data_IF_302250413707
#
_entry.id   IF_302250413707
#
_cell.length_a   1.000
_cell.length_b   1.000
_cell.length_c   1.000
_cell.angle_alpha   90.00
_cell.angle_beta   90.00
_cell.angle_gamma   90.00
#
_symmetry.space_group_name_H-M   'P 1'
#
loop_
_entity.id
_entity.type
_entity.pdbx_description
1 polymer ?
#
# COMPACT_ATOMS: atom_id res chain seq x y z
N UNK A 1 3.58 40.30 28.79
CA UNK A 1 3.03 39.59 28.33
C UNK A 1 3.79 38.21 27.37
N UNK A 2 3.92 37.33 28.10
CA UNK A 2 4.55 35.95 27.61
C UNK A 2 3.85 35.07 27.12
N UNK A 3 3.65 34.50 25.93
CA UNK A 3 3.06 33.46 25.36
C UNK A 3 4.42 32.42 25.44
N UNK A 4 3.31 31.68 26.37
CA UNK A 4 3.96 30.27 26.32
C UNK A 4 3.52 29.26 25.59
N UNK A 5 4.07 28.88 24.53
CA UNK A 5 3.93 27.90 23.51
C UNK A 5 4.14 26.50 24.11
N UNK A 6 2.93 25.85 24.50
CA UNK A 6 3.53 24.53 25.18
C UNK A 6 3.51 23.36 23.68
N UNK A 7 5.08 22.84 23.69
CA UNK A 7 4.60 21.78 22.65
C UNK A 7 5.11 20.61 23.48
N UNK A 8 3.42 19.70 23.23
CA UNK A 8 3.32 18.41 23.77
C UNK A 8 2.92 17.38 23.14
N UNK A 9 3.55 16.46 22.72
CA UNK A 9 3.13 15.13 22.87
C UNK A 9 4.48 14.30 21.81
N UNK A 10 4.96 14.14 23.17
CA UNK A 10 6.48 13.24 22.64
C UNK A 10 5.42 11.46 22.77
N UNK A 11 5.76 10.56 21.86
CA UNK A 11 5.40 8.90 21.69
C UNK A 11 6.49 8.72 21.25
N UNK A 12 7.10 8.35 22.58
CA UNK A 12 8.70 6.91 22.35
C UNK A 12 7.86 5.69 22.00
N UNK A 13 8.11 5.36 20.61
CA UNK A 13 8.46 3.57 20.26
C UNK A 13 9.78 3.89 20.57
N UNK A 14 10.70 2.65 21.65
CA UNK A 14 11.48 2.39 21.79
C UNK A 14 12.03 0.82 21.24
N UNK A 15 11.57 1.19 19.95
CA UNK A 15 12.24 -0.20 19.41
C UNK A 15 12.77 0.89 17.62
N UNK A 16 13.73 1.02 17.15
CA UNK A 16 14.59 1.31 16.26
C UNK A 16 13.55 2.01 15.00
N UNK A 17 12.21 1.90 15.11
CA UNK A 17 11.34 2.31 13.93
C UNK A 17 10.89 3.26 13.34
N UNK A 18 10.06 3.66 12.35
CA UNK A 18 9.87 5.01 11.66
C UNK A 18 9.61 5.68 13.01
N UNK A 19 9.81 7.01 13.32
CA UNK A 19 9.23 7.61 13.88
C UNK A 19 8.38 8.71 13.66
N UNK A 20 7.08 9.04 14.09
CA UNK A 20 6.08 10.09 14.03
C UNK A 20 5.67 11.27 14.50
N UNK A 21 5.56 12.32 14.02
CA UNK A 21 5.46 13.99 14.55
C UNK A 21 4.12 14.15 13.99
N UNK A 22 3.52 14.72 14.66
CA UNK A 22 2.26 15.89 14.11
C UNK A 22 2.91 17.58 14.26
N UNK A 23 2.94 17.75 12.80
CA UNK A 23 2.88 19.04 12.76
C UNK A 23 2.03 19.25 11.58
N UNK A 24 0.90 19.42 11.94
CA UNK A 24 -0.43 19.87 10.82
C UNK A 24 -0.84 21.32 10.34
N UNK A 25 -0.78 21.16 9.24
CA UNK A 25 -1.20 22.08 8.87
C UNK A 25 -2.18 22.89 8.78
N UNK A 26 -3.18 22.67 9.41
CA UNK A 26 -4.48 23.24 9.99
C UNK A 26 -5.05 22.39 10.66
N UNK A 27 -5.36 23.50 11.85
CA UNK A 27 -5.88 23.30 13.42
C UNK A 27 -7.44 22.97 13.51
N UNK A 28 -8.07 23.23 12.33
CA UNK A 28 -9.60 23.77 12.51
C UNK A 28 -9.68 22.38 11.56
N UNK A 29 -10.85 21.74 12.24
CA UNK A 29 -11.82 20.47 11.58
C UNK A 29 -10.76 19.14 11.51
N UNK A 30 -9.32 18.98 12.44
CA UNK A 30 -8.64 17.94 12.52
C UNK A 30 -8.81 17.23 13.80
N UNK A 31 -8.95 15.54 13.45
CA UNK A 31 -9.60 14.87 14.56
C UNK A 31 -8.66 14.72 15.46
N UNK A 32 -8.96 14.24 16.91
CA UNK A 32 -7.87 14.06 17.55
C UNK A 32 -7.35 12.33 17.56
N UNK A 33 -6.42 12.01 18.45
CA UNK A 33 -5.99 10.54 18.43
C UNK A 33 -6.91 9.72 18.42
N UNK A 34 -8.00 10.26 19.55
CA UNK A 34 -8.72 8.89 19.56
C UNK A 34 -10.32 10.44 19.53
N UNK A 35 -11.62 9.31 19.43
CA UNK A 35 -12.49 10.15 18.79
C UNK A 35 -14.07 9.54 18.78
N UNK A 36 -15.20 10.07 18.93
CA UNK A 36 -16.39 9.39 18.71
C UNK A 36 -16.75 9.80 17.17
N UNK A 37 -17.73 8.60 16.53
CA UNK A 37 -18.07 8.97 15.33
C UNK A 37 -19.43 7.70 15.26
N UNK A 38 -20.43 8.01 15.16
CA UNK A 38 -21.85 7.43 15.78
C UNK A 38 -21.43 7.14 16.76
N UNK A 39 -21.62 7.18 17.96
CA UNK A 39 -21.40 6.58 19.61
C UNK A 39 -20.26 4.90 19.26
N UNK A 40 -19.24 5.59 18.12
CA UNK A 40 -18.08 4.42 18.55
C UNK A 40 -16.93 5.22 18.93
N UNK A 41 -16.20 5.05 19.83
CA UNK A 41 -15.10 5.31 19.36
C UNK A 41 -13.73 4.61 18.57
N UNK A 42 -13.22 5.46 18.42
CA UNK A 42 -12.43 5.21 17.05
C UNK A 42 -10.73 5.97 17.22
N UNK A 43 -9.60 5.15 17.01
CA UNK A 43 -9.03 5.94 16.97
C UNK A 43 -7.89 5.61 15.49
N UNK A 44 -6.73 6.65 15.49
CA UNK A 44 -5.76 6.45 14.32
C UNK A 44 -4.59 5.42 15.00
N UNK A 45 -4.60 4.54 14.26
CA UNK A 45 -3.86 3.39 14.44
C UNK A 45 -1.75 3.87 14.15
N UNK A 46 -1.52 4.32 14.91
CA UNK A 46 0.15 5.42 14.72
C UNK A 46 0.79 4.27 14.59
N UNK A 47 0.87 2.88 15.67
CA UNK A 47 2.07 1.66 15.84
C UNK A 47 1.92 0.81 14.67
N UNK A 48 0.61 0.77 13.89
CA UNK A 48 0.29 -0.11 12.66
C UNK A 48 0.76 1.00 11.56
N UNK A 49 0.37 2.46 11.28
CA UNK A 49 0.91 3.19 10.17
C UNK A 49 2.63 3.57 9.94
N UNK A 50 3.40 3.09 11.50
CA UNK A 50 4.64 3.19 11.34
C UNK A 50 5.30 1.56 10.42
N UNK A 51 4.56 0.99 11.29
CA UNK A 51 5.06 -0.39 10.69
C UNK A 51 5.12 -0.30 9.39
N UNK A 52 3.96 0.34 8.88
CA UNK A 52 3.27 0.13 7.41
C UNK A 52 4.30 1.22 6.30
N UNK A 53 4.86 2.34 6.96
CA UNK A 53 6.15 3.02 6.19
C UNK A 53 7.51 2.48 6.67
N UNK A 54 8.22 1.39 7.97
CA UNK A 54 8.81 0.82 7.87
C UNK A 54 9.06 -0.07 6.94
N UNK A 55 7.55 -1.09 6.43
CA UNK A 55 7.69 -2.19 5.38
C UNK A 55 7.91 -1.42 4.53
N UNK A 56 7.46 0.10 3.55
CA UNK A 56 7.42 0.44 2.39
C UNK A 56 8.75 0.63 2.19
N UNK A 57 9.34 1.54 3.27
CA UNK A 57 10.93 2.05 3.31
C UNK A 57 12.11 0.53 2.89
N UNK A 58 11.95 -0.40 3.44
CA UNK A 58 12.37 -1.65 3.12
C UNK A 58 12.71 -2.14 1.98
N UNK A 59 11.37 -2.15 1.26
CA UNK A 59 10.82 -2.33 0.14
C UNK A 59 11.58 -1.33 -0.75
N UNK A 60 11.02 -0.16 -0.77
CA UNK A 60 12.11 0.85 -1.19
C UNK A 60 13.40 0.39 -1.58
N UNK A 61 14.35 0.31 -0.10
CA UNK A 61 15.80 0.16 -0.38
C UNK A 61 16.34 -1.18 -1.16
N UNK A 62 15.25 -2.01 -1.17
CA UNK A 62 15.60 -3.70 -2.01
C UNK A 62 15.27 -3.28 -3.31
N UNK A 63 14.34 -2.15 -4.01
CA UNK A 63 13.82 -2.06 -5.45
C UNK A 63 14.65 -0.84 -6.21
N UNK A 64 15.07 -1.11 -7.80
CA UNK A 64 16.32 -0.60 -8.58
C UNK A 64 15.19 0.63 -8.86
N UNK A 65 13.74 -0.67 -9.63
CA UNK A 65 12.72 0.01 -10.08
C UNK A 65 11.58 -0.48 -9.48
N UNK A 66 10.28 0.61 -9.44
CA UNK A 66 9.26 0.17 -9.38
C UNK A 66 8.10 0.06 -10.61
N UNK A 67 6.82 -0.42 -10.40
CA UNK A 67 5.95 -0.24 -10.92
C UNK A 67 4.78 -0.32 -10.87
N UNK A 68 3.70 0.29 -10.72
CA UNK A 68 2.24 0.00 -10.43
C UNK A 68 1.38 -0.97 -11.36
N UNK A 69 0.55 -2.00 -10.68
CA UNK A 69 0.13 -3.06 -11.52
C UNK A 69 -1.36 -2.26 -11.84
N UNK A 70 -1.72 -2.10 -13.35
CA UNK A 70 -2.61 -1.45 -14.22
C UNK A 70 -3.29 -2.49 -14.68
N UNK A 71 -4.69 -2.41 -14.64
CA UNK A 71 -5.73 -3.38 -15.39
C UNK A 71 -7.29 -2.50 -14.94
N UNK A 72 -7.00 -1.22 -15.34
CA UNK A 72 -8.16 -0.63 -14.83
C UNK A 72 -9.40 -0.32 -15.94
N UNK A 73 -10.38 -0.46 -15.74
CA UNK A 73 -11.48 0.12 -16.74
C UNK A 73 -11.55 -1.60 -17.90
N UNK A 74 -10.92 -2.57 -17.42
CA UNK A 74 -10.98 -3.97 -18.26
C UNK A 74 -10.41 -3.36 -19.39
N UNK A 75 -8.93 -2.71 -19.39
CA UNK A 75 -8.02 -2.49 -20.84
C UNK A 75 -7.52 -3.14 -20.99
N UNK A 76 -7.45 -4.62 -20.66
CA UNK A 76 -6.91 -6.21 -20.50
C UNK A 76 -7.85 -7.22 -21.19
N UNK A 77 -9.35 -6.63 -20.61
CA UNK A 77 -10.63 -7.85 -20.27
C UNK A 77 -9.95 -8.48 -19.15
N UNK A 78 -10.42 -9.20 -18.69
CA UNK A 78 -10.43 -10.55 -17.31
C UNK A 78 -9.09 -11.30 -17.44
N UNK A 79 -8.71 -11.09 -16.56
CA UNK A 79 -7.60 -12.57 -16.30
C UNK A 79 -7.98 -13.61 -16.52
N UNK A 80 -7.25 -14.61 -17.19
CA UNK A 80 -7.24 -16.29 -17.17
C UNK A 80 -7.36 -16.60 -15.87
N UNK A 81 -8.34 -17.71 -16.22
CA UNK A 81 -8.59 -18.77 -14.29
C UNK A 81 -7.15 -18.83 -13.99
N UNK A 82 -7.13 -19.20 -12.76
CA UNK A 82 -6.07 -19.66 -12.25
C UNK A 82 -6.32 -21.20 -11.72
N UNK A 83 -5.42 -21.71 -11.99
CA UNK A 83 -6.11 -23.24 -11.07
C UNK A 83 -6.55 -22.99 -10.12
N UNK A 84 -6.89 -22.36 -9.03
CA UNK A 84 -7.39 -22.56 -7.72
C UNK A 84 -8.36 -21.72 -7.62
N UNK A 85 -8.78 -21.08 -8.63
CA UNK A 85 -10.13 -20.19 -9.06
C UNK A 85 -11.65 -20.89 -8.00
N UNK A 86 -12.16 -19.97 -7.35
CA UNK A 86 -13.36 -20.25 -6.68
C UNK A 86 -14.28 -18.97 -6.91
N UNK A 87 -15.48 -19.41 -6.56
CA UNK A 87 -17.01 -18.51 -6.66
C UNK A 87 -16.69 -17.87 -5.12
N UNK A 88 -16.95 -16.42 -4.93
CA UNK A 88 -17.35 -16.04 -3.81
C UNK A 88 -18.74 -15.86 -3.39
N UNK A 89 -19.27 -15.46 -2.26
CA UNK A 89 -20.42 -15.67 -1.81
C UNK A 89 -21.43 -14.70 -2.77
N UNK A 90 -21.15 -13.42 -3.63
CA UNK A 90 -21.75 -13.32 -4.76
C UNK A 90 -21.64 -13.51 -6.31
N UNK A 91 -20.83 -14.92 -6.27
CA UNK A 91 -20.37 -15.37 -7.70
C UNK A 91 -19.43 -14.80 -8.23
N UNK A 92 -18.80 -13.76 -7.64
CA UNK A 92 -17.29 -13.28 -8.04
C UNK A 92 -16.02 -14.45 -8.52
N UNK A 93 -15.51 -14.29 -9.14
CA UNK A 93 -14.01 -15.54 -9.57
C UNK A 93 -13.59 -15.10 -8.64
N UNK A 94 -12.38 -15.33 -7.68
CA UNK A 94 -11.69 -15.18 -7.00
C UNK A 94 -10.30 -15.90 -6.94
N UNK A 95 -9.24 -16.02 -6.76
CA UNK A 95 -8.41 -16.92 -6.33
C UNK A 95 -8.14 -17.41 -5.08
N UNK A 96 -7.24 -18.56 -4.59
CA UNK A 96 -7.11 -18.59 -3.34
C UNK A 96 -6.85 -18.04 -2.08
N UNK A 97 -6.34 -16.46 -2.78
CA UNK A 97 -6.16 -15.64 -1.73
C UNK A 97 -7.29 -14.35 -1.46
N UNK A 98 -8.60 -14.60 -1.98
CA UNK A 98 -9.49 -13.67 -2.12
C UNK A 98 -9.60 -12.63 -3.17
N UNK A 99 -8.21 -12.68 -3.91
CA UNK A 99 -8.38 -11.46 -5.06
C UNK A 99 -9.42 -12.13 -6.33
N UNK A 100 -10.03 -11.18 -6.75
CA UNK A 100 -11.17 -11.15 -7.22
C UNK A 100 -10.57 -10.79 -8.68
N UNK A 101 -10.24 -12.16 -9.96
CA UNK A 101 -10.32 -12.04 -11.08
C UNK A 101 -10.50 -10.40 -11.92
N UNK A 102 -11.71 -10.40 -11.35
CA UNK A 102 -12.22 -9.16 -12.60
C UNK A 102 -11.20 -7.65 -11.97
N UNK A 103 -10.67 -7.05 -13.34
CA UNK A 103 -9.92 -5.74 -12.48
C UNK A 103 -8.34 -6.05 -11.96
N UNK A 104 -8.18 -7.43 -12.28
CA UNK A 104 -6.88 -7.83 -11.59
C UNK A 104 -5.91 -8.18 -12.31
N UNK A 105 -4.45 -8.10 -12.04
CA UNK A 105 -3.43 -8.75 -12.85
C UNK A 105 -3.12 -9.99 -12.38
N UNK A 106 -2.91 -10.95 -13.44
CA UNK A 106 -2.32 -12.25 -13.37
C UNK A 106 -0.77 -12.40 -13.31
N UNK A 107 -0.80 -13.42 -12.03
CA UNK A 107 1.12 -13.64 -11.47
C UNK A 107 1.18 -15.15 -11.70
N UNK A 108 1.92 -15.44 -12.29
CA UNK A 108 2.27 -16.73 -12.87
C UNK A 108 4.05 -16.77 -12.31
N UNK A 109 3.89 -18.16 -11.92
CA UNK A 109 5.25 -18.91 -11.54
C UNK A 109 6.30 -19.44 -12.93
N UNK A 110 7.53 -19.37 -12.34
CA UNK A 110 8.60 -19.74 -13.58
C UNK A 110 8.09 -20.87 -14.19
N UNK A 111 7.62 -20.82 -15.36
CA UNK A 111 7.68 -22.09 -16.34
C UNK A 111 6.31 -22.50 -16.33
N UNK A 112 5.66 -21.52 -15.78
CA UNK A 112 4.00 -21.92 -15.71
C UNK A 112 3.39 -20.53 -16.48
N UNK A 113 3.39 -20.15 -18.20
CA UNK A 113 2.83 -18.78 -18.70
C UNK A 113 1.52 -18.85 -18.92
N UNK A 114 0.61 -20.31 -18.66
CA UNK A 114 -0.71 -20.06 -19.78
C UNK A 114 -1.51 -20.05 -18.40
N UNK A 115 -1.26 -20.41 -16.83
CA UNK A 115 -2.16 -20.44 -15.86
C UNK A 115 -1.97 -19.68 -14.55
N UNK A 116 -2.32 -18.48 -14.48
CA UNK A 116 -1.81 -17.93 -13.65
C UNK A 116 -2.29 -18.50 -12.09
N UNK A 117 -1.00 -18.78 -11.03
CA UNK A 117 -1.90 -18.99 -9.83
C UNK A 117 -2.27 -18.10 -8.66
N UNK A 118 -1.87 -16.84 -9.32
CA UNK A 118 -3.12 -16.02 -8.03
C UNK A 118 -2.85 -14.29 -8.94
N UNK A 119 -3.64 -13.62 -8.56
CA UNK A 119 -4.08 -12.05 -8.64
C UNK A 119 -3.50 -11.30 -8.10
N UNK A 120 -3.29 -10.03 -8.63
CA UNK A 120 -2.24 -8.88 -8.27
C UNK A 120 -3.67 -7.82 -8.36
N UNK A 121 -3.95 -7.10 -7.45
CA UNK A 121 -4.87 -5.71 -7.10
C UNK A 121 -4.53 -5.02 -8.07
N UNK A 122 -5.58 -4.63 -8.66
CA UNK A 122 -4.79 -2.88 -9.81
C UNK A 122 -4.80 -2.34 -8.60
N UNK A 123 -3.73 -1.16 -9.14
CA UNK A 123 -2.98 -0.22 -8.58
C UNK A 123 -1.92 -0.61 -7.53
N UNK A 124 -1.68 -1.94 -7.26
CA UNK A 124 -0.68 -2.34 -6.25
C UNK A 124 1.02 -2.06 -6.68
N UNK A 125 1.54 -1.49 -5.80
CA UNK A 125 3.07 -1.56 -6.03
C UNK A 125 3.66 -2.76 -6.22
N UNK A 126 4.80 -3.02 -7.31
CA UNK A 126 5.67 -3.73 -7.33
C UNK A 126 7.12 -3.19 -7.70
N UNK A 127 7.85 -4.22 -7.10
CA UNK A 127 9.29 -4.09 -7.09
C UNK A 127 9.57 -5.06 -8.86
N UNK A 128 10.51 -4.06 -9.69
CA UNK A 128 10.66 -4.96 -10.69
C UNK A 128 12.58 -5.45 -11.13
N UNK A 129 12.29 -7.15 -10.84
CA UNK A 129 13.99 -7.53 -10.87
C UNK A 129 14.30 -7.24 -12.03
N UNK A 130 13.60 -7.77 -12.76
CA UNK A 130 14.23 -8.41 -14.53
C UNK A 130 13.17 -8.10 -15.46
N UNK A 131 13.64 -8.35 -16.23
CA UNK A 131 12.42 -7.85 -17.76
C UNK A 131 12.86 -9.53 -18.54
N UNK A 132 11.92 -9.70 -18.83
CA UNK A 132 11.90 -10.68 -20.42
C UNK A 132 10.47 -10.37 -21.48
N UNK A 133 10.90 -9.54 -22.59
CA UNK A 133 10.25 -9.28 -23.73
C UNK A 133 9.02 -9.16 -23.73
N UNK A 134 7.90 -10.25 -22.93
CA UNK A 134 6.21 -9.99 -22.51
C UNK A 134 6.13 -9.76 -21.18
N UNK A 135 6.74 -10.20 -20.48
CA UNK A 135 6.86 -10.66 -19.08
C UNK A 135 7.79 -9.48 -18.26
N UNK A 136 7.57 -9.09 -17.01
CA UNK A 136 8.88 -8.42 -16.21
C UNK A 136 8.44 -9.19 -14.46
N UNK A 137 9.45 -9.82 -14.16
CA UNK A 137 9.50 -10.40 -13.03
C UNK A 137 9.62 -9.72 -11.89
N UNK A 138 8.42 -9.52 -10.66
CA UNK A 138 8.30 -8.72 -10.17
C UNK A 138 8.04 -9.04 -8.92
N UNK A 139 8.70 -8.54 -7.53
CA UNK A 139 8.02 -8.55 -6.13
C UNK A 139 7.09 -7.42 -5.69
N UNK A 140 5.73 -8.58 -5.68
CA UNK A 140 4.74 -7.17 -4.80
C UNK A 140 4.82 -6.97 -3.68
N UNK A 141 4.69 -5.49 -3.19
CA UNK A 141 4.54 -5.06 -1.74
C UNK A 141 3.67 -5.34 -1.08
N UNK A 142 2.55 -5.94 -1.53
CA UNK A 142 1.02 -6.33 -0.68
C UNK A 142 1.41 -8.18 -0.53
N UNK A 143 2.18 -8.76 -0.91
CA UNK A 143 2.98 -10.21 -0.78
C UNK A 143 3.90 -10.52 -1.32
N UNK A 144 5.05 -11.51 -0.43
CA UNK A 144 6.79 -12.14 -1.12
C UNK A 144 6.37 -12.94 -2.32
N UNK A 145 7.66 -13.32 -2.55
CA UNK A 145 8.06 -13.57 -3.48
C UNK A 145 8.13 -13.19 -5.06
N UNK A 146 9.00 -13.98 -6.15
CA UNK A 146 9.32 -13.79 -7.29
C UNK A 146 8.06 -14.02 -7.91
N UNK A 147 7.44 -13.36 -8.61
CA UNK A 147 6.22 -13.52 -9.72
C UNK A 147 6.61 -12.85 -11.18
N UNK A 148 6.62 -13.61 -12.18
CA UNK A 148 5.73 -13.00 -13.61
C UNK A 148 4.92 -12.32 -13.63
N UNK A 149 4.62 -11.08 -14.01
CA UNK A 149 3.43 -10.52 -14.90
C UNK A 149 3.75 -10.11 -16.04
N UNK A 150 2.74 -9.91 -17.73
CA UNK A 150 2.45 -9.38 -18.22
C UNK A 150 2.75 -8.28 -18.32
N UNK A 151 3.87 -7.60 -19.03
CA UNK A 151 4.58 -6.31 -19.16
C UNK A 151 3.72 -4.75 -19.37
N UNK A 152 2.83 -5.66 -19.75
CA UNK A 152 1.37 -4.73 -20.22
C UNK A 152 0.89 -4.25 -19.07
N UNK A 153 0.21 -4.79 -17.98
CA UNK A 153 -0.08 -4.52 -17.09
C UNK A 153 0.89 -4.03 -15.90
N UNK A 154 2.09 -3.35 -16.23
CA UNK A 154 2.93 -2.86 -15.57
C UNK A 154 3.09 -1.49 -15.70
N UNK A 155 2.62 -0.36 -15.10
CA UNK A 155 3.15 1.16 -15.33
C UNK A 155 4.04 1.56 -14.69
N UNK A 156 5.37 1.28 -15.63
CA UNK A 156 6.57 1.45 -14.90
C UNK A 156 6.62 3.22 -14.28
N UNK A 157 6.90 3.24 -13.12
CA UNK A 157 7.54 4.61 -12.31
C UNK A 157 8.91 5.26 -12.40
N UNK A 158 9.88 4.27 -12.60
CA UNK A 158 11.66 4.13 -12.46
C UNK A 158 11.36 4.00 -10.99
N UNK A 159 12.42 5.21 -10.47
CA UNK A 159 13.07 4.98 -9.31
C UNK A 159 12.21 6.04 -8.60
N UNK A 160 11.13 5.36 -7.21
CA UNK A 160 10.35 5.94 -5.95
C UNK A 160 11.35 6.19 -5.13
N UNK A 161 10.55 7.34 -4.43
CA UNK A 161 11.10 8.18 -3.38
C UNK A 161 9.61 8.75 -2.87
N UNK A 162 9.72 7.70 -1.89
CA UNK A 162 7.94 7.55 -1.16
C UNK A 162 7.61 8.92 0.18
N UNK A 163 8.14 10.11 -0.21
CA UNK A 163 8.26 11.63 0.61
C UNK A 163 7.17 11.53 1.48
N UNK A 164 5.34 11.49 0.81
CA UNK A 164 4.29 11.60 1.04
C UNK A 164 3.49 10.68 0.92
N UNK A 165 3.23 10.08 1.59
CA UNK A 165 1.82 9.00 1.92
C UNK A 165 0.14 9.41 2.72
N UNK A 166 -0.40 8.41 1.93
CA UNK A 166 -1.63 8.65 2.38
C UNK A 166 -2.17 7.44 3.30
N UNK A 167 -2.80 7.58 4.39
CA UNK A 167 -3.22 6.02 5.17
C UNK A 167 -4.66 6.55 5.30
N UNK A 168 -5.45 5.47 4.47
CA UNK A 168 -7.01 5.24 4.83
C UNK A 168 -7.07 4.03 5.75
N UNK A 169 -7.81 4.16 7.10
CA UNK A 169 -8.03 3.30 8.17
C UNK A 169 -9.92 3.08 7.68
N UNK A 170 -10.08 1.95 7.07
CA UNK A 170 -11.64 1.95 6.40
C UNK A 170 -12.64 1.26 7.52
N UNK A 171 -11.54 0.57 9.01
CA UNK A 171 -12.44 0.31 10.15
C UNK A 171 -12.73 1.57 10.89
N UNK A 172 -11.69 2.40 10.90
CA UNK A 172 -11.59 3.37 12.31
C UNK A 172 -12.63 4.50 11.14
N UNK A 173 -12.43 4.66 9.80
CA UNK A 173 -12.72 5.72 9.10
C UNK A 173 -11.97 6.93 9.02
N UNK A 174 -11.04 7.00 9.28
CA UNK A 174 -9.98 7.70 9.45
C UNK A 174 -8.92 8.35 7.93
N UNK A 175 -8.47 9.17 8.17
CA UNK A 175 -7.56 9.52 6.91
C UNK A 175 -6.15 10.29 7.60
N UNK A 176 -4.96 9.77 7.31
CA UNK A 176 -4.04 10.99 7.70
C UNK A 176 -2.84 11.14 6.61
N UNK A 177 -2.86 12.01 6.85
CA UNK A 177 -1.26 12.48 5.46
C UNK A 177 0.05 12.49 5.87
N UNK A 178 0.75 12.19 5.58
CA UNK A 178 2.42 12.43 5.85
C UNK A 178 3.43 12.47 4.70
N UNK A 179 4.30 13.40 5.13
CA UNK A 179 5.58 13.91 4.76
C UNK A 179 6.76 13.44 5.16
N UNK A 180 7.54 12.82 4.59
CA UNK A 180 9.12 12.63 5.04
C UNK A 180 9.49 14.06 5.38
N UNK A 181 9.95 14.36 7.01
CA UNK A 181 11.33 14.80 7.20
C UNK A 181 12.42 14.29 7.64
N UNK A 182 13.36 15.41 7.91
CA UNK A 182 14.82 14.92 7.74
C UNK A 182 15.19 13.51 8.80
N UNK A 183 14.31 13.07 9.45
CA UNK A 183 14.48 12.16 10.46
C UNK A 183 13.03 11.35 11.05
N UNK A 184 12.33 12.18 10.67
CA UNK A 184 10.74 11.57 11.01
C UNK A 184 10.09 11.77 10.28
N UNK A 185 8.49 11.19 10.13
CA UNK A 185 7.37 11.34 9.47
C UNK A 185 6.14 12.56 9.92
N UNK A 186 6.30 13.57 9.48
CA UNK A 186 5.06 14.65 9.65
C UNK A 186 4.15 14.60 9.60
N UNK A 187 2.81 13.90 10.36
CA UNK A 187 1.46 14.11 10.37
C UNK A 187 0.96 15.97 9.77
N UNK A 188 0.37 15.44 8.83
CA UNK A 188 0.36 16.62 7.83
C UNK A 188 -1.60 17.29 7.77
N UNK A 189 -2.26 16.53 8.01
CA UNK A 189 -3.04 16.56 8.47
C UNK A 189 -4.11 15.10 8.78
N UNK A 190 -4.97 15.02 9.51
CA UNK A 190 -5.91 13.47 10.43
C UNK A 190 -7.09 14.17 10.27
#
# INVERSE_FOLDING_TARGET
MSFLFLLFSFFFSENGGVKIEKQLLYDRHTLEDNYEYRKVERSFQWDKIAGMIDSLLNFENQAKEFGALSNYKNRNGRAPLSDSSRKDAYRAIEDKYGVKRDQSVPFYKTGNWEVPERYGRDGALVSVIRDSAVFLLVTPSSFGGEWWVPEKYVDRLGGADFRKLIFIDRTNQNLATLEQGDSTWLVRSM
#
